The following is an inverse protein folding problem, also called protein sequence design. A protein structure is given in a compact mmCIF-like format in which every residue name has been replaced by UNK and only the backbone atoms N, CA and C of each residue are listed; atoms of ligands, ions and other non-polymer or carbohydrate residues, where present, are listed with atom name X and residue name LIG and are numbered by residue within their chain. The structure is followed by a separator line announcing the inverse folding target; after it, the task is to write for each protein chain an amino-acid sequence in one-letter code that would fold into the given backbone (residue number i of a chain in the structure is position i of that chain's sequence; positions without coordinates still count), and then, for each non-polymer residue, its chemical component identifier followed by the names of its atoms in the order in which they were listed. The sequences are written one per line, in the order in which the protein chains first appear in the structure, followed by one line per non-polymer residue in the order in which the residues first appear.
data_IF_812395621292
#
_entry.id   IF_812395621292
#
_cell.length_a   1.000
_cell.length_b   1.000
_cell.length_c   1.000
_cell.angle_alpha   90.00
_cell.angle_beta   90.00
_cell.angle_gamma   90.00
#
_symmetry.space_group_name_H-M   'P 1'
#
loop_
_entity.id
_entity.type
_entity.pdbx_description
1 polymer ?
#
# COMPACT_ATOMS: atom_id res chain seq x y z
N UNK A 1 11.11 24.43 12.65
CA UNK A 1 9.91 22.98 12.99
C UNK A 1 8.55 23.73 12.36
N UNK A 2 8.82 25.02 12.53
CA UNK A 2 7.56 25.92 11.89
C UNK A 2 7.56 25.70 10.22
N UNK A 3 8.61 25.79 9.84
CA UNK A 3 9.04 25.58 8.65
C UNK A 3 8.19 24.06 7.39
N UNK A 4 8.19 22.75 8.54
CA UNK A 4 7.75 21.57 7.34
C UNK A 4 6.18 21.40 7.70
N UNK A 5 5.83 22.44 9.27
CA UNK A 5 4.22 22.34 9.38
C UNK A 5 3.40 23.37 8.28
N UNK A 6 4.71 24.63 8.02
CA UNK A 6 3.93 25.65 6.87
C UNK A 6 4.14 24.97 5.51
N UNK A 7 5.14 24.71 5.39
CA UNK A 7 5.13 23.57 4.03
C UNK A 7 4.42 22.59 3.55
N UNK A 8 4.08 21.43 4.68
CA UNK A 8 2.76 20.63 4.10
C UNK A 8 1.79 21.30 4.00
N UNK A 9 1.25 22.26 4.84
CA UNK A 9 0.24 23.50 4.81
C UNK A 9 0.62 24.02 3.42
N UNK A 10 0.92 24.62 3.19
CA UNK A 10 1.53 25.29 1.88
C UNK A 10 1.69 24.37 0.21
N UNK A 11 1.83 23.25 0.35
CA UNK A 11 1.64 22.41 -0.20
C UNK A 11 0.26 21.99 -0.67
N UNK A 12 -0.74 21.70 0.58
CA UNK A 12 -1.81 21.84 0.91
C UNK A 12 -2.71 22.66 -0.17
N UNK A 13 -2.50 23.91 0.62
CA UNK A 13 -3.08 25.29 0.11
C UNK A 13 -2.57 25.08 -1.42
N UNK A 14 -1.51 25.12 -1.78
CA UNK A 14 -1.34 25.47 -3.50
C UNK A 14 -1.98 24.62 -4.41
N UNK A 15 -2.64 23.22 -4.16
CA UNK A 15 -3.45 22.56 -4.43
C UNK A 15 -5.00 22.74 -4.35
N UNK A 16 -5.25 23.76 -3.83
CA UNK A 16 -7.05 24.87 -3.96
C UNK A 16 -7.94 23.47 -3.54
N UNK A 17 -7.50 22.90 -1.85
CA UNK A 17 -8.58 22.54 -1.13
C UNK A 17 -8.51 22.81 0.44
N UNK A 18 -9.40 24.01 0.45
CA UNK A 18 -9.49 24.80 1.80
C UNK A 18 -9.70 23.63 2.76
N UNK A 19 -10.76 22.50 2.22
CA UNK A 19 -11.73 21.49 3.14
C UNK A 19 -10.44 20.52 3.85
N UNK A 20 -9.45 20.46 3.06
CA UNK A 20 -7.90 19.22 3.19
C UNK A 20 -7.47 19.74 4.01
N UNK A 21 -7.11 21.22 3.59
CA UNK A 21 -5.97 22.39 4.48
C UNK A 21 -7.06 22.71 5.84
N UNK A 22 -8.35 22.54 6.28
CA UNK A 22 -8.97 22.73 7.33
C UNK A 22 -8.62 21.88 8.28
N UNK A 23 -9.27 20.63 7.71
CA UNK A 23 -8.67 19.00 8.50
C UNK A 23 -7.46 18.64 8.44
N UNK A 24 -6.91 19.24 8.03
CA UNK A 24 -5.25 18.56 8.39
C UNK A 24 -4.66 19.52 9.42
N UNK A 25 -5.20 21.01 9.35
CA UNK A 25 -4.70 21.88 10.49
C UNK A 25 -5.41 21.72 11.89
N UNK A 26 -6.39 21.36 11.82
CA UNK A 26 -7.79 20.80 12.72
C UNK A 26 -7.28 19.55 13.58
N UNK A 27 -6.51 18.75 13.18
CA UNK A 27 -5.87 17.74 13.08
C UNK A 27 -4.48 17.96 14.05
N UNK A 28 -3.73 18.05 13.69
CA UNK A 28 -2.55 18.43 14.00
C UNK A 28 -2.37 19.82 15.38
N UNK A 29 -3.55 20.69 15.43
CA UNK A 29 -3.67 21.54 16.28
C UNK A 29 -4.19 20.50 17.67
N UNK A 30 -4.85 19.59 17.09
CA UNK A 30 -5.53 18.46 18.38
C UNK A 30 -4.68 17.91 18.93
N UNK A 31 -3.73 17.26 18.12
CA UNK A 31 -2.89 16.06 18.31
C UNK A 31 -1.23 16.41 18.88
N UNK A 32 -1.18 17.73 19.42
CA UNK A 32 0.34 18.30 19.63
C UNK A 32 0.69 17.36 20.68
N UNK A 33 1.26 16.13 20.94
CA UNK A 33 1.96 15.84 22.17
C UNK A 33 3.53 16.13 22.12
N UNK A 34 4.48 15.28 22.52
CA UNK A 34 5.90 15.82 22.78
C UNK A 34 6.23 15.71 21.06
N UNK A 35 7.62 15.74 21.03
CA UNK A 35 8.03 15.46 19.43
C UNK A 35 8.33 14.68 19.04
N UNK A 36 8.38 13.33 18.94
CA UNK A 36 8.35 12.02 18.45
C UNK A 36 6.69 11.90 18.22
N UNK A 37 6.11 12.55 19.34
CA UNK A 37 4.41 12.14 18.90
C UNK A 37 3.78 12.86 17.48
N UNK A 38 4.36 13.99 17.41
CA UNK A 38 4.25 15.35 16.32
C UNK A 38 4.98 14.71 15.59
N UNK A 39 6.14 13.93 14.85
CA UNK A 39 6.60 13.61 13.70
C UNK A 39 5.54 12.32 13.12
N UNK A 40 5.27 11.41 13.98
CA UNK A 40 4.35 10.84 13.66
C UNK A 40 2.89 10.33 13.18
N UNK A 41 2.30 11.90 14.01
CA UNK A 41 1.51 12.15 13.61
C UNK A 41 1.19 13.21 11.96
N UNK A 42 2.08 13.88 11.92
CA UNK A 42 2.47 14.72 10.51
C UNK A 42 2.82 13.32 9.59
N UNK A 43 3.49 12.54 9.82
CA UNK A 43 3.89 11.34 8.70
C UNK A 43 2.00 10.43 8.47
N UNK A 44 1.24 10.29 9.11
CA UNK A 44 0.39 9.90 9.21
C UNK A 44 -0.97 10.71 8.29
N UNK A 45 -0.72 12.01 8.52
CA UNK A 45 -1.37 13.25 7.99
C UNK A 45 -1.04 13.16 6.44
N UNK A 46 0.45 13.00 6.25
CA UNK A 46 0.79 13.20 4.73
C UNK A 46 0.58 12.14 3.95
N UNK A 47 0.71 10.69 4.67
CA UNK A 47 -0.04 9.72 4.17
C UNK A 47 -1.23 9.80 4.02
N UNK A 48 -2.59 10.18 4.71
CA UNK A 48 -3.61 10.35 4.03
C UNK A 48 -4.22 10.80 3.09
N UNK A 49 -3.38 12.38 3.23
CA UNK A 49 -3.58 13.02 1.97
C UNK A 49 -3.13 12.53 0.74
N UNK A 50 -1.97 11.60 0.97
CA UNK A 50 -1.70 10.99 -0.70
C UNK A 50 -2.35 9.93 -0.94
N UNK A 51 -3.12 9.11 0.05
CA UNK A 51 -4.20 8.64 -0.17
C UNK A 51 -5.61 9.02 -1.03
N UNK A 52 -5.98 10.26 0.16
CA UNK A 52 -7.23 10.70 -0.96
C UNK A 52 -7.06 11.54 -2.20
N UNK A 53 -6.04 11.52 -2.58
CA UNK A 53 -5.59 12.24 -3.83
C UNK A 53 -5.09 11.11 -4.81
N UNK A 54 -5.52 9.95 -4.68
CA UNK A 54 -5.23 8.54 -5.49
C UNK A 54 -6.06 8.11 -5.25
N UNK A 55 -7.32 8.22 -4.39
CA UNK A 55 -8.51 7.56 -4.19
C UNK A 55 -9.33 8.72 -5.20
N UNK A 56 -9.32 10.02 -5.71
CA UNK A 56 -9.81 10.72 -6.59
C UNK A 56 -9.63 10.36 -7.77
N UNK A 57 -8.01 10.37 -8.07
CA UNK A 57 -7.78 9.77 -9.03
C UNK A 57 -8.49 8.22 -9.59
N UNK A 58 -8.60 7.73 -8.85
CA UNK A 58 -9.37 6.42 -9.08
C UNK A 58 -10.87 6.87 -9.16
N UNK A 59 -11.36 7.91 -8.37
CA UNK A 59 -12.48 8.30 -8.78
C UNK A 59 -13.19 8.82 -9.98
N UNK A 60 -12.50 9.69 -11.11
CA UNK A 60 -11.97 9.79 -12.26
C UNK A 60 -12.02 8.51 -13.36
N UNK A 61 -11.99 7.74 -12.83
CA UNK A 61 -12.32 6.56 -13.68
C UNK A 61 -11.07 5.78 -14.31
N UNK A 62 -9.66 6.03 -13.05
CA UNK A 62 -8.80 5.04 -12.96
C UNK A 62 -8.92 3.68 -12.17
N UNK A 63 -8.16 2.57 -12.37
CA UNK A 63 -8.38 1.50 -11.63
C UNK A 63 -6.73 1.41 -10.95
N UNK A 64 -6.48 0.71 -9.31
CA UNK A 64 -5.56 0.99 -8.81
C UNK A 64 -5.43 -0.97 -8.79
N UNK A 65 -4.69 -1.56 -8.92
CA UNK A 65 -3.88 -3.20 -9.05
C UNK A 65 -3.24 -3.03 -7.29
N UNK A 66 -3.22 -3.69 -6.72
CA UNK A 66 -2.44 -4.52 -6.10
C UNK A 66 -1.77 -5.59 -5.86
N UNK A 67 -1.02 -6.37 -6.08
CA UNK A 67 -0.25 -7.46 -6.21
C UNK A 67 0.71 -7.56 -5.27
N UNK A 68 0.40 -9.10 -4.35
CA UNK A 68 1.65 -9.73 -3.45
C UNK A 68 1.83 -10.98 -3.69
N UNK A 69 3.51 -10.53 -3.14
CA UNK A 69 3.58 -12.45 -3.33
C UNK A 69 3.80 -12.96 -2.22
N UNK A 70 3.58 -12.01 -0.90
CA UNK A 70 2.97 -12.54 0.30
C UNK A 70 2.63 -12.25 0.97
N UNK A 71 0.95 -12.67 1.64
CA UNK A 71 -0.06 -12.59 2.81
C UNK A 71 -0.06 -13.52 3.83
N UNK A 72 -0.97 -12.48 4.82
CA UNK A 72 -0.71 -13.45 5.90
C UNK A 72 -2.47 -13.96 5.76
N UNK A 73 -3.08 -13.36 5.26
CA UNK A 73 -4.88 -13.94 4.92
C UNK A 73 -4.68 -15.49 5.58
N UNK A 74 -5.87 -15.53 6.05
CA UNK A 74 -6.51 -17.49 5.80
C UNK A 74 -7.94 -16.84 5.82
N UNK A 75 -8.63 -15.31 5.01
CA UNK A 75 -9.98 -15.89 5.29
C UNK A 75 -10.53 -16.54 4.36
N UNK A 76 -10.39 -17.61 3.18
CA UNK A 76 -10.85 -18.28 2.59
C UNK A 76 -10.61 -19.57 3.43
N UNK A 77 -9.63 -20.13 3.94
CA UNK A 77 -9.68 -21.86 4.50
C UNK A 77 -9.56 -21.58 5.53
N UNK A 78 -10.02 -20.62 6.84
CA UNK A 78 -9.62 -20.54 7.77
C UNK A 78 -8.83 -21.62 8.64
N UNK A 79 -7.63 -21.78 7.79
CA UNK A 79 -6.52 -22.32 8.20
C UNK A 79 -5.85 -21.92 8.76
N UNK A 80 -4.70 -22.20 10.12
CA UNK A 80 -3.41 -21.54 10.82
C UNK A 80 -2.15 -21.35 9.69
N UNK A 81 -2.83 -21.46 8.52
CA UNK A 81 -1.97 -21.25 7.66
C UNK A 81 -2.35 -20.21 6.23
N UNK A 82 -1.83 -19.52 5.83
CA UNK A 82 -1.66 -18.17 4.70
C UNK A 82 -2.52 -19.30 3.62
N UNK A 83 -3.81 -18.43 2.98
CA UNK A 83 -4.40 -18.86 1.94
C UNK A 83 -3.62 -18.94 0.57
N UNK A 84 -2.61 -18.19 0.44
CA UNK A 84 -1.76 -18.35 -0.78
C UNK A 84 -0.73 -19.24 -0.69
N UNK A 85 -0.50 -19.50 0.64
CA UNK A 85 0.22 -20.80 0.81
C UNK A 85 -0.52 -22.32 0.35
N UNK A 86 -1.64 -22.30 1.12
CA UNK A 86 -2.45 -23.76 0.81
C UNK A 86 -2.39 -23.69 -0.61
N UNK A 87 -2.85 -22.21 -1.36
CA UNK A 87 -3.47 -21.94 -3.05
C UNK A 87 -2.18 -22.96 -3.40
N UNK A 88 -1.08 -22.21 -3.57
CA UNK A 88 0.42 -22.90 -3.95
C UNK A 88 0.41 -23.65 -4.19
N UNK A 89 0.33 -24.68 -2.53
CA UNK A 89 0.53 -26.18 -2.81
C UNK A 89 -0.61 -27.27 -3.19
N UNK A 90 -2.16 -26.86 -3.24
CA UNK A 90 -3.55 -27.47 -3.94
C UNK A 90 -3.76 -27.44 -5.22
N UNK A 91 -2.75 -25.86 -6.08
CA UNK A 91 -3.47 -26.00 -7.38
C UNK A 91 -1.78 -25.70 -8.18
N UNK A 92 -1.83 -25.81 -10.12
CA UNK A 92 -0.62 -26.08 -10.45
C UNK A 92 -1.18 -25.39 -11.66
N UNK A 93 -2.50 -24.92 -12.30
CA UNK A 93 -2.79 -24.42 -13.34
C UNK A 93 -3.05 -23.03 -13.19
N UNK A 94 -2.60 -22.42 -13.99
CA UNK A 94 -3.32 -20.96 -14.17
C UNK A 94 -4.52 -20.91 -14.04
N UNK A 95 -5.18 -19.34 -13.26
CA UNK A 95 -6.25 -19.27 -13.24
C UNK A 95 -6.87 -18.55 -11.87
N UNK A 96 -7.91 -17.70 -11.24
CA UNK A 96 -8.04 -17.22 -9.85
C UNK A 96 -9.09 -17.69 -9.67
N UNK A 97 -9.26 -17.16 -8.14
CA UNK A 97 -10.12 -17.27 -7.36
C UNK A 97 -10.48 -16.04 -6.61
N UNK A 98 -11.89 -15.24 -6.64
CA UNK A 98 -12.28 -13.87 -5.99
C UNK A 98 -12.22 -14.52 -3.84
N UNK A 99 -11.91 -13.63 -3.60
CA UNK A 99 -11.90 -14.39 -2.43
C UNK A 99 -12.95 -13.06 -1.89
N UNK A 100 -13.37 -12.31 -1.81
CA UNK A 100 -14.37 -10.96 -1.53
C UNK A 100 -14.40 -10.53 -2.44
N UNK A 101 -15.51 -9.12 -2.25
CA UNK A 101 -15.55 -7.63 -1.77
C UNK A 101 -16.03 -7.20 -0.78
N UNK A 102 -15.88 -5.86 -0.43
CA UNK A 102 -15.72 -5.71 0.29
C UNK A 102 -16.48 -4.21 0.51
N UNK A 103 -17.12 -4.61 1.63
CA UNK A 103 -18.67 -3.43 1.15
C UNK A 103 -18.23 -1.99 1.84
N UNK A 104 -16.66 -1.59 2.68
CA UNK A 104 -16.18 -0.78 2.78
C UNK A 104 -15.12 -0.76 2.98
N UNK A 105 -13.73 0.63 2.84
CA UNK A 105 -12.52 0.60 2.68
C UNK A 105 -11.90 0.50 4.18
N UNK A 106 -12.97 1.00 5.44
CA UNK A 106 -12.39 0.46 6.46
C UNK A 106 -12.26 -1.03 6.72
N UNK A 107 -13.16 -1.87 6.49
CA UNK A 107 -12.97 -3.01 6.49
C UNK A 107 -11.76 -3.52 6.21
N UNK A 108 -10.92 -2.71 4.55
CA UNK A 108 -9.69 -3.37 4.04
C UNK A 108 -8.56 -2.39 4.55
N UNK A 109 -8.30 -1.48 5.58
CA UNK A 109 -7.70 -0.47 5.70
C UNK A 109 -7.38 -0.42 7.27
N UNK A 110 -8.64 -0.62 7.99
CA UNK A 110 -8.83 -0.25 9.44
C UNK A 110 -9.54 1.09 9.41
N UNK A 111 -9.95 1.73 11.05
CA UNK A 111 -10.36 2.70 11.31
C UNK A 111 -9.77 3.68 11.37
N UNK A 112 -8.45 3.66 12.38
CA UNK A 112 -7.47 4.74 12.21
C UNK A 112 -6.97 5.67 11.48
N UNK A 113 -6.97 4.78 9.88
CA UNK A 113 -6.53 6.29 9.10
C UNK A 113 -7.78 6.25 8.60
N UNK A 114 -9.38 5.37 8.45
CA UNK A 114 -10.13 6.03 7.33
C UNK A 114 -10.78 7.41 8.06
N UNK A 115 -10.47 8.00 9.11
CA UNK A 115 -11.08 9.09 9.89
C UNK A 115 -10.58 10.54 9.39
N UNK A 116 -8.79 10.14 9.06
CA UNK A 116 -8.17 11.14 8.62
C UNK A 116 -8.42 11.76 7.58
N UNK A 117 -8.39 12.75 7.23
CA UNK A 117 -8.38 14.21 5.82
C UNK A 117 -9.55 13.62 4.92
N UNK A 118 -10.75 13.22 5.78
CA UNK A 118 -11.61 12.75 4.71
C UNK A 118 -11.55 11.17 3.87
N UNK A 119 -10.91 10.66 4.01
CA UNK A 119 -10.61 9.31 3.49
C UNK A 119 -11.77 8.74 3.18
N UNK A 120 -12.94 8.28 4.57
CA UNK A 120 -13.75 7.63 4.39
C UNK A 120 -14.88 8.29 3.37
N UNK A 121 -14.93 9.05 3.26
CA UNK A 121 -15.78 9.73 2.16
C UNK A 121 -15.35 9.92 0.49
N UNK A 122 -14.13 10.11 0.72
CA UNK A 122 -13.15 9.46 -0.58
C UNK A 122 -13.30 8.24 -0.94
N UNK A 123 -13.30 7.31 -0.06
CA UNK A 123 -13.51 5.66 -0.69
C UNK A 123 -15.19 5.04 -0.91
N UNK A 124 -15.97 6.28 -0.43
CA UNK A 124 -17.50 5.98 -0.77
C UNK A 124 -17.73 5.53 -2.14
N UNK A 125 -17.43 6.35 -2.61
CA UNK A 125 -17.48 5.87 -4.51
C UNK A 125 -16.59 4.74 -5.27
N UNK A 126 -15.63 4.20 -3.92
CA UNK A 126 -14.86 3.47 -4.80
C UNK A 126 -15.38 1.68 -4.42
N UNK A 127 -14.42 0.50 -4.93
CA UNK A 127 -15.25 -0.70 -5.30
C UNK A 127 -13.97 -1.50 -5.04
N UNK A 128 -13.82 -2.15 -3.97
CA UNK A 128 -12.67 -3.12 -3.36
C UNK A 128 -13.25 -4.82 -3.75
N UNK A 129 -12.47 -5.44 -4.81
CA UNK A 129 -12.30 -6.04 -4.50
C UNK A 129 -11.01 -7.16 -4.48
N UNK A 130 -10.96 -8.41 -3.75
CA UNK A 130 -9.60 -9.15 -3.74
C UNK A 130 -9.66 -10.74 -4.30
N UNK A 131 -8.83 -11.22 -4.51
CA UNK A 131 -8.11 -12.79 -5.03
C UNK A 131 -7.69 -12.89 -4.95
N UNK A 132 -7.13 -14.18 -5.15
CA UNK A 132 -5.65 -15.21 -5.51
C UNK A 132 -5.57 -15.17 -7.02
N UNK A 133 -4.59 -15.25 -7.77
CA UNK A 133 -4.57 -15.61 -9.13
C UNK A 133 -2.89 -16.20 -9.44
N UNK A 134 -2.75 -17.42 -10.10
CA UNK A 134 -1.61 -18.00 -10.93
C UNK A 134 -1.69 -17.48 -12.07
N UNK A 135 -0.49 -16.73 -12.55
CA UNK A 135 -0.54 -15.65 -14.05
C UNK A 135 0.21 -16.67 -14.76
N UNK A 136 0.63 -17.73 -14.23
CA UNK A 136 1.51 -18.79 -15.05
C UNK A 136 1.55 -20.13 -14.38
N UNK A 137 1.57 -21.56 -15.02
CA UNK A 137 1.51 -22.73 -14.73
C UNK A 137 2.87 -23.06 -13.84
N UNK A 138 2.46 -23.57 -12.52
CA UNK A 138 3.17 -23.96 -11.52
C UNK A 138 4.15 -22.80 -10.99
N UNK A 139 3.78 -21.61 -11.09
CA UNK A 139 4.55 -20.19 -11.02
C UNK A 139 3.87 -19.61 -9.03
N UNK A 140 4.43 -18.99 -8.55
CA UNK A 140 3.41 -18.73 -7.20
C UNK A 140 1.60 -18.32 -7.59
N UNK A 141 1.14 -18.38 -6.64
CA UNK A 141 0.15 -17.33 -6.40
C UNK A 141 0.18 -16.45 -5.77
N UNK A 142 -0.58 -15.44 -6.51
CA UNK A 142 -0.06 -14.15 -6.41
C UNK A 142 -2.00 -13.27 -5.41
N UNK A 143 -1.75 -12.83 -4.07
CA UNK A 143 -2.77 -11.93 -3.93
C UNK A 143 -3.05 -10.76 -4.89
N UNK A 144 -4.18 -10.79 -5.35
CA UNK A 144 -4.79 -9.46 -6.23
C UNK A 144 -5.60 -8.95 -5.86
N UNK A 145 -5.69 -7.44 -5.16
CA UNK A 145 -6.75 -6.48 -5.19
C UNK A 145 -6.95 -5.46 -5.66
N UNK A 146 -7.98 -5.20 -6.59
CA UNK A 146 -8.49 -4.25 -7.41
C UNK A 146 -9.33 -3.09 -6.73
N UNK A 147 -8.84 -2.20 -6.64
CA UNK A 147 -9.82 -0.74 -6.76
C UNK A 147 -9.95 0.33 -7.38
N UNK A 148 -11.70 0.06 -7.41
CA UNK A 148 -12.02 1.15 -8.57
C UNK A 148 -12.83 1.88 -8.73
N UNK A 149 -13.62 2.62 -9.19
CA UNK A 149 -15.04 3.26 -9.12
C UNK A 149 -16.19 2.00 -9.25
N UNK A 150 -17.33 2.90 -8.36
CA UNK A 150 -18.54 1.95 -8.07
C UNK A 150 -19.32 2.47 -9.49
N UNK A 151 -18.91 1.26 -10.52
CA UNK A 151 -19.84 1.32 -11.81
C UNK A 151 -21.09 0.94 -11.81
N UNK A 152 -22.15 1.78 -12.13
CA UNK A 152 -23.71 1.02 -12.44
C UNK A 152 -23.60 0.06 -13.57
N UNK A 153 -24.05 -0.92 -12.97
CA UNK A 153 -24.21 -1.97 -14.22
C UNK A 153 -22.96 -2.79 -14.67
N UNK A 154 -21.72 -2.75 -13.80
CA UNK A 154 -20.78 -3.10 -14.47
C UNK A 154 -20.36 -4.47 -13.32
N UNK A 155 -20.46 -5.71 -13.43
CA UNK A 155 -19.68 -6.84 -12.64
C UNK A 155 -18.33 -6.38 -11.80
N UNK A 156 -17.98 -6.61 -10.67
CA UNK A 156 -16.68 -6.51 -10.76
C UNK A 156 -16.00 -7.81 -10.39
N UNK A 157 -16.09 -8.72 -10.73
CA UNK A 157 -15.96 -9.79 -10.67
C UNK A 157 -15.44 -10.16 -12.61
N UNK A 158 -15.91 -9.34 -13.25
CA UNK A 158 -15.48 -9.05 -14.87
C UNK A 158 -14.78 -8.16 -15.30
N UNK A 159 -14.25 -7.21 -13.84
CA UNK A 159 -13.57 -6.21 -14.04
C UNK A 159 -12.33 -7.48 -12.98
N UNK A 160 -11.79 -7.34 -12.48
CA UNK A 160 -11.18 -8.36 -11.71
C UNK A 160 -10.56 -9.30 -12.75
N UNK A 161 -11.22 -10.17 -13.11
CA UNK A 161 -11.16 -10.84 -14.43
C UNK A 161 -10.08 -10.50 -15.64
N UNK A 162 -10.46 -9.26 -15.79
CA UNK A 162 -10.03 -8.53 -17.26
C UNK A 162 -8.29 -8.11 -16.61
N UNK A 163 -8.47 -7.59 -15.12
CA UNK A 163 -7.03 -7.41 -14.44
C UNK A 163 -6.65 -8.54 -14.79
N UNK A 164 -6.74 -9.70 -14.14
CA UNK A 164 -5.95 -10.67 -13.77
C UNK A 164 -5.30 -10.95 -15.22
N UNK A 165 -6.41 -10.96 -16.53
CA UNK A 165 -5.97 -11.11 -17.72
C UNK A 165 -4.62 -10.54 -18.54
N UNK A 166 -4.53 -9.15 -17.84
CA UNK A 166 -4.00 -8.14 -18.30
C UNK A 166 -2.47 -8.37 -17.47
N UNK A 167 -2.93 -8.60 -16.35
CA UNK A 167 -1.79 -8.90 -15.59
C UNK A 167 -0.82 -10.44 -16.21
N UNK A 168 -1.38 -11.39 -16.70
CA UNK A 168 -0.91 -12.62 -17.22
C UNK A 168 -0.37 -12.45 -18.53
N UNK A 169 -0.82 -11.47 -19.06
CA UNK A 169 -0.38 -10.87 -20.45
C UNK A 169 1.09 -10.12 -20.47
N UNK A 170 1.21 -9.71 -19.15
CA UNK A 170 2.65 -8.70 -18.64
C UNK A 170 3.14 -9.39 -17.89
N UNK A 171 2.77 -10.92 -17.54
CA UNK A 171 4.43 -11.92 -16.79
C UNK A 171 4.75 -12.71 -17.51
N UNK A 172 6.05 -13.01 -16.44
CA UNK A 172 7.02 -14.02 -17.30
C UNK A 172 7.07 -15.18 -16.97
N UNK A 173 7.53 -16.28 -17.31
CA UNK A 173 7.45 -17.98 -16.97
C UNK A 173 7.26 -17.80 -15.31
N UNK A 174 8.08 -16.75 -14.38
CA UNK A 174 8.03 -17.02 -13.30
C UNK A 174 6.77 -16.51 -12.41
N UNK A 175 5.83 -15.83 -13.09
CA UNK A 175 4.49 -15.73 -12.95
C UNK A 175 3.74 -14.51 -11.95
N UNK A 176 4.89 -13.48 -12.12
CA UNK A 176 5.09 -12.11 -12.11
C UNK A 176 5.38 -10.88 -12.73
N UNK A 177 4.26 -10.16 -12.74
CA UNK A 177 4.26 -8.90 -13.75
C UNK A 177 5.69 -8.45 -14.28
N UNK A 178 6.09 -8.72 -15.41
CA UNK A 178 7.43 -7.67 -15.94
C UNK A 178 7.21 -5.98 -15.08
N UNK A 179 6.41 -5.31 -15.45
CA UNK A 179 6.48 -3.62 -14.96
C UNK A 179 6.90 -3.48 -13.31
N UNK A 180 6.38 -4.78 -12.49
CA UNK A 180 6.60 -4.79 -10.97
C UNK A 180 7.87 -4.89 -10.43
N UNK A 181 8.47 -6.09 -11.41
CA UNK A 181 9.78 -6.76 -11.02
C UNK A 181 10.33 -5.07 -11.32
N UNK A 182 10.83 -4.85 -12.63
CA UNK A 182 11.46 -3.56 -12.90
C UNK A 182 11.39 -2.57 -11.72
N UNK A 183 10.16 -2.20 -11.26
CA UNK A 183 9.99 -1.32 -10.01
C UNK A 183 10.74 -1.71 -8.89
N UNK A 184 10.72 -3.20 -8.36
CA UNK A 184 11.15 -3.88 -6.96
C UNK A 184 12.48 -3.48 -7.46
N UNK A 185 13.06 -4.17 -8.44
CA UNK A 185 14.36 -3.94 -8.99
C UNK A 185 15.23 -2.26 -8.49
N UNK A 186 14.55 -1.20 -9.07
CA UNK A 186 15.13 0.08 -9.43
C UNK A 186 15.00 0.37 -7.86
N UNK A 187 13.96 0.87 -7.50
CA UNK A 187 13.43 0.78 -5.87
C UNK A 187 14.35 -0.70 -5.25
N UNK A 188 15.27 -0.97 -5.10
CA UNK A 188 16.32 -1.90 -3.99
C UNK A 188 17.22 -0.67 -3.67
N UNK A 189 17.30 -0.82 -2.60
CA UNK A 189 18.15 0.15 -1.88
C UNK A 189 19.45 -0.91 -1.06
N UNK A 190 20.53 -0.84 -1.98
CA UNK A 190 21.36 -1.29 -1.59
C UNK A 190 22.36 -1.56 0.07
N UNK A 191 22.48 -2.43 1.01
CA UNK A 191 23.08 -1.78 1.94
C UNK A 191 24.29 -1.22 2.24
N UNK A 192 25.20 -1.31 1.03
CA UNK A 192 26.14 -0.59 0.96
C UNK A 192 26.18 1.50 0.90
N UNK A 193 24.80 1.19 -0.19
CA UNK A 193 24.39 2.96 -0.20
C UNK A 193 23.47 3.40 1.37
N UNK A 194 23.04 2.39 1.97
CA UNK A 194 22.59 2.73 3.26
C UNK A 194 23.82 2.80 4.05
N UNK A 195 24.91 2.29 4.34
CA UNK A 195 25.83 2.75 4.98
C UNK A 195 26.29 3.80 4.89
N UNK A 196 27.05 4.38 3.35
CA UNK A 196 27.55 5.62 2.89
C UNK A 196 26.75 6.33 3.21
N UNK A 197 25.37 6.42 3.32
CA UNK A 197 24.38 7.78 3.45
C UNK A 197 24.21 7.60 5.21
N UNK A 198 24.39 6.69 5.98
CA UNK A 198 24.59 6.64 7.49
C UNK A 198 25.91 7.32 8.05
N UNK A 199 26.90 7.00 7.43
CA UNK A 199 28.27 7.24 7.33
C UNK A 199 27.97 9.44 7.21
N UNK A 200 27.38 9.84 5.80
CA UNK A 200 27.36 11.07 5.69
C UNK A 200 26.76 11.65 6.81
N UNK A 201 25.54 10.64 7.34
CA UNK A 201 24.62 12.12 7.78
C UNK A 201 25.46 11.59 9.63
N UNK A 202 26.68 11.36 9.58
CA UNK A 202 27.14 10.81 11.38
C UNK A 202 26.14 10.08 12.35
N UNK A 203 25.47 9.22 11.79
CA UNK A 203 24.92 8.28 12.02
C UNK A 203 25.34 6.63 12.50
N UNK A 204 26.03 7.01 12.33
CA UNK A 204 26.86 5.87 12.70
C UNK A 204 27.18 5.78 14.12
N UNK A 205 26.69 4.92 14.97
CA UNK A 205 27.40 4.59 16.29
C UNK A 205 28.97 5.09 16.06
N UNK A 206 29.74 5.95 16.83
CA UNK A 206 30.64 5.77 17.47
C UNK A 206 31.11 4.55 17.89
N UNK A 207 31.83 3.47 17.26
CA UNK A 207 32.20 1.87 17.99
C UNK A 207 32.31 2.49 19.70
N UNK A 208 31.62 2.08 20.06
CA UNK A 208 32.22 2.00 21.75
C UNK A 208 32.48 1.06 22.11
N UNK A 209 34.12 1.19 22.35
CA UNK A 209 35.11 0.06 22.41
C UNK A 209 35.05 -1.19 23.15
N UNK A 210 33.06 -1.62 22.92
CA UNK A 210 32.94 -3.29 23.69
C UNK A 210 32.97 -3.74 22.80
N UNK A 211 32.64 -3.83 20.98
CA UNK A 211 32.83 -4.89 20.20
C UNK A 211 34.33 -5.39 19.78
N UNK A 212 35.63 -4.77 20.30
CA UNK A 212 37.13 -5.12 19.88
C UNK A 212 36.82 -6.30 20.75
N UNK A 213 36.31 -7.15 21.79
CA UNK A 213 36.79 -7.96 22.64
C UNK A 213 36.09 -9.49 21.88
N UNK A 214 35.41 -9.20 20.84
CA UNK A 214 35.26 -10.91 20.02
C UNK A 214 35.77 -11.43 19.03
N UNK A 215 37.19 -11.16 18.67
CA UNK A 215 38.30 -11.01 17.80
C UNK A 215 39.37 -10.90 18.33
N UNK A 216 39.81 -11.93 19.52
CA UNK A 216 40.82 -12.38 19.97
C UNK A 216 40.94 -13.90 20.06
#
# INVERSE_FOLDING_TARGET
DESLCHKTLELIQREEREDTAIAVKGFIERELGNEPERAKTLEMVEKAVRIKMLFEKISEGRMLAFVTKTGRSNRLFNLPIPDQYVLTKLTMREGYIVEGKYESFEEAVGEELTELCGLKESAENLSFISGYARLYRGAPVLKVQLLSPKMKGSSLDALFEDLVLKLASLSSEDGYPFPLLIAHQRAHIEKRITAIVADALGLREELSGREEIDVL
#
